data_IF_457097413900
#
_entry.id   IF_457097413900
#
_cell.length_a   1.000
_cell.length_b   1.000
_cell.length_c   1.000
_cell.angle_alpha   90.00
_cell.angle_beta   90.00
_cell.angle_gamma   90.00
#
_symmetry.space_group_name_H-M   'P 1'
#
loop_
_entity.id
_entity.type
_entity.pdbx_description
1 polymer ?
#
# COMPACT_ATOMS: atom_id res chain seq x y z
N UNK A 1 -0.38 -11.68 25.61
CA UNK A 1 -0.07 -10.17 25.61
C UNK A 1 -0.48 -9.56 24.53
N UNK A 2 -2.07 -9.09 25.03
CA UNK A 2 -3.03 -8.51 23.87
C UNK A 2 -2.36 -7.08 23.69
N UNK A 3 -1.25 -6.63 22.70
CA UNK A 3 -1.04 -5.21 22.52
C UNK A 3 -2.47 -4.41 22.05
N UNK A 4 -3.36 -3.54 22.75
CA UNK A 4 -4.35 -2.63 22.93
C UNK A 4 -3.67 -2.20 21.69
N UNK A 5 -3.59 -1.88 20.42
CA UNK A 5 -3.39 -0.80 19.47
C UNK A 5 -4.32 0.29 19.52
N UNK A 6 -4.57 0.80 20.79
CA UNK A 6 -5.68 2.07 20.52
C UNK A 6 -5.05 3.25 20.09
N UNK A 7 -5.01 3.54 18.79
CA UNK A 7 -5.02 4.76 18.06
C UNK A 7 -6.62 5.53 18.81
N UNK A 8 -6.68 6.88 19.41
CA UNK A 8 -7.67 7.50 19.70
C UNK A 8 -8.27 7.49 18.32
N UNK A 9 -9.80 8.13 18.52
CA UNK A 9 -10.18 8.15 17.56
C UNK A 9 -10.21 9.72 16.81
N UNK A 10 -9.83 10.54 17.74
CA UNK A 10 -9.41 12.05 16.92
C UNK A 10 -7.84 12.04 16.25
N UNK A 11 -7.02 11.48 16.90
CA UNK A 11 -6.01 10.75 16.01
C UNK A 11 -5.98 9.93 14.46
N UNK A 12 -7.06 9.32 14.90
CA UNK A 12 -7.13 8.28 13.53
C UNK A 12 -8.15 9.26 12.50
N UNK A 13 -8.92 9.97 13.09
CA UNK A 13 -9.72 11.11 12.05
C UNK A 13 -8.65 11.97 11.78
N UNK A 14 -7.34 12.86 12.37
CA UNK A 14 -6.81 13.67 11.51
C UNK A 14 -5.77 12.94 10.46
N UNK A 15 -5.25 11.69 10.88
CA UNK A 15 -5.16 11.11 9.37
C UNK A 15 -5.52 10.88 8.80
N UNK A 16 -6.61 10.18 8.63
CA UNK A 16 -7.73 9.71 7.66
C UNK A 16 -8.01 11.28 7.06
N UNK A 17 -8.10 12.39 7.18
CA UNK A 17 -8.08 13.52 6.18
C UNK A 17 -7.16 14.11 6.04
N UNK A 18 -5.73 14.12 6.81
CA UNK A 18 -4.71 13.98 5.68
C UNK A 18 -4.06 12.79 4.52
N UNK A 19 -4.75 11.50 4.74
CA UNK A 19 -4.47 10.19 3.56
C UNK A 19 -5.37 11.16 2.80
N UNK A 20 -6.18 11.05 2.94
CA UNK A 20 -7.48 11.45 1.75
C UNK A 20 -7.02 12.82 1.08
N UNK A 21 -6.86 13.69 1.28
CA UNK A 21 -6.27 15.20 0.65
C UNK A 21 -4.82 14.85 0.31
N UNK A 22 -3.86 13.94 0.77
CA UNK A 22 -2.79 13.87 -0.13
C UNK A 22 -3.16 12.73 -1.11
N UNK A 23 -3.64 11.69 -1.09
CA UNK A 23 -4.64 10.79 -2.54
C UNK A 23 -4.94 11.91 -3.37
N UNK A 24 -5.78 12.78 -3.08
CA UNK A 24 -6.62 13.66 -4.02
C UNK A 24 -5.66 14.61 -4.57
N UNK A 25 -5.00 15.28 -4.24
CA UNK A 25 -3.87 15.79 -4.53
C UNK A 25 -2.90 15.37 -5.93
N UNK A 26 -2.65 14.10 -5.34
CA UNK A 26 -2.40 13.29 -6.45
C UNK A 26 -3.09 12.66 -7.64
N UNK A 27 -4.56 13.02 -7.49
CA UNK A 27 -5.22 12.53 -8.61
C UNK A 27 -6.14 11.14 -8.32
N UNK A 28 -6.00 10.63 -7.56
CA UNK A 28 -6.91 9.22 -6.60
C UNK A 28 -8.14 10.03 -5.80
N UNK A 29 -8.78 9.81 -6.83
CA UNK A 29 -10.90 10.42 -6.14
C UNK A 29 -11.20 9.22 -5.45
N UNK A 30 -11.33 7.98 -5.61
CA UNK A 30 -11.60 6.78 -4.53
C UNK A 30 -10.72 6.19 -4.10
N UNK A 31 -10.69 6.20 -2.62
CA UNK A 31 -9.33 5.55 -1.93
C UNK A 31 -10.22 4.35 -0.97
N UNK A 32 -9.28 2.87 -1.22
CA UNK A 32 -10.71 2.02 -0.01
C UNK A 32 -10.08 2.12 1.31
N UNK A 33 -11.37 1.86 1.78
CA UNK A 33 -11.37 2.21 3.33
C UNK A 33 -10.94 1.40 4.15
N UNK A 34 -10.47 0.32 3.79
CA UNK A 34 -9.21 -0.38 4.33
C UNK A 34 -7.87 0.08 4.33
N UNK A 35 -7.61 0.67 2.75
CA UNK A 35 -6.17 1.35 2.77
C UNK A 35 -6.19 2.77 4.13
N UNK A 36 -7.19 3.45 3.88
CA UNK A 36 -7.11 4.47 4.84
C UNK A 36 -7.14 4.05 6.58
N UNK A 37 -7.86 3.06 6.50
CA UNK A 37 -7.48 2.15 8.11
C UNK A 37 -6.67 1.85 8.16
N UNK A 38 -5.87 0.80 7.59
CA UNK A 38 -4.26 0.39 7.30
C UNK A 38 -3.79 1.74 7.68
N UNK A 39 -3.40 2.69 6.61
CA UNK A 39 -2.67 3.54 6.56
C UNK A 39 -2.84 4.47 8.18
N UNK A 40 -3.90 4.20 8.52
CA UNK A 40 -4.21 4.86 10.03
C UNK A 40 -3.50 4.54 11.52
N UNK A 41 -2.80 2.93 11.18
CA UNK A 41 -2.18 2.55 11.99
C UNK A 41 -0.52 2.49 11.32
N UNK A 42 -0.38 2.85 10.08
CA UNK A 42 0.99 2.30 10.02
C UNK A 42 1.90 3.62 8.99
N UNK A 43 1.33 4.44 8.58
CA UNK A 43 1.10 6.32 8.11
C UNK A 43 2.50 6.46 9.02
N UNK A 44 3.66 6.49 7.79
CA UNK A 44 5.21 6.93 8.24
C UNK A 44 5.87 6.12 9.02
N UNK A 45 5.40 5.15 9.09
CA UNK A 45 6.31 3.79 9.63
C UNK A 45 7.13 3.34 8.42
N UNK A 46 8.35 2.89 9.40
CA UNK A 46 8.89 1.50 8.29
C UNK A 46 9.35 0.66 9.56
N UNK A 47 9.45 -0.72 8.87
CA UNK A 47 9.60 -2.10 9.12
C UNK A 47 10.89 -2.49 8.52
N UNK A 48 11.80 -3.73 9.20
CA UNK A 48 12.85 -4.00 8.47
C UNK A 48 12.29 -5.88 9.49
N UNK A 49 12.34 -6.52 8.35
CA UNK A 49 11.86 -8.21 8.38
C UNK A 49 12.39 -8.89 7.53
N UNK A 50 13.00 -9.56 8.12
CA UNK A 50 13.78 -10.93 7.07
C UNK A 50 14.73 -10.30 5.74
N UNK A 51 15.60 -9.50 5.85
CA UNK A 51 16.44 -8.31 4.99
C UNK A 51 15.55 -7.36 4.22
N UNK A 52 13.77 -7.76 4.39
CA UNK A 52 13.11 -6.16 3.44
C UNK A 52 13.14 -5.66 3.91
N UNK A 53 13.27 -4.40 3.62
CA UNK A 53 12.56 -2.66 4.18
C UNK A 53 11.55 -2.66 3.52
N UNK A 54 10.68 -2.27 4.47
CA UNK A 54 8.92 -1.71 4.34
C UNK A 54 9.05 -0.17 4.91
N UNK A 55 8.53 0.59 4.03
CA UNK A 55 8.33 1.79 4.18
C UNK A 55 6.59 2.26 3.67
N UNK A 56 6.17 2.88 4.72
CA UNK A 56 4.95 3.31 4.70
C UNK A 56 4.74 4.76 4.78
N UNK A 57 5.91 5.62 4.12
CA UNK A 57 6.04 6.85 4.29
C UNK A 57 4.95 7.55 3.06
N UNK A 58 4.22 7.96 3.02
CA UNK A 58 3.09 7.93 1.97
C UNK A 58 3.61 9.17 0.87
N UNK A 59 4.27 10.20 1.50
CA UNK A 59 4.61 11.34 0.97
C UNK A 59 5.87 10.96 0.03
N UNK A 60 6.69 10.06 0.26
CA UNK A 60 7.52 9.64 -0.49
C UNK A 60 7.20 9.23 -1.67
N UNK A 61 5.76 7.65 -1.24
CA UNK A 61 5.17 6.83 -2.37
C UNK A 61 4.81 7.75 -3.52
N UNK A 62 4.06 8.91 -3.26
CA UNK A 62 3.11 9.54 -4.07
C UNK A 62 4.08 10.35 -4.73
N UNK A 63 5.48 11.00 -4.71
CA UNK A 63 6.38 12.01 -5.29
C UNK A 63 6.40 11.43 -6.44
N UNK A 64 6.39 10.72 -7.17
CA UNK A 64 6.29 10.13 -8.47
C UNK A 64 5.33 9.30 -9.31
N UNK A 65 4.32 9.15 -8.12
CA UNK A 65 3.05 7.53 -8.81
C UNK A 65 1.43 8.48 -8.69
N UNK A 66 1.57 9.50 -9.26
CA UNK A 66 0.13 10.12 -9.70
C UNK A 66 -1.14 9.29 -10.24
N UNK A 67 -1.98 9.69 -10.03
CA UNK A 67 -3.04 8.48 -11.05
C UNK A 67 -3.04 8.28 -12.50
N UNK A 68 -2.97 7.46 -12.96
CA UNK A 68 -2.84 7.00 -14.07
C UNK A 68 -1.42 6.38 -14.28
N UNK A 69 -0.17 6.52 -13.62
CA UNK A 69 0.99 5.87 -13.46
C UNK A 69 1.32 4.23 -13.76
N UNK A 70 0.40 3.09 -13.15
CA UNK A 70 0.28 1.81 -13.49
C UNK A 70 -0.84 1.63 -14.37
N UNK A 71 -1.36 2.39 -15.68
CA UNK A 71 -2.36 2.42 -16.60
C UNK A 71 -1.94 0.99 -17.18
N UNK A 72 -0.90 0.92 -17.61
CA UNK A 72 0.03 -0.72 -18.52
C UNK A 72 -0.38 -1.38 -17.73
N UNK A 73 -0.04 -1.54 -16.06
CA UNK A 73 -0.05 -2.74 -15.10
C UNK A 73 -1.45 -3.48 -15.01
N UNK A 74 -2.68 -1.84 -14.89
CA UNK A 74 -3.93 -2.19 -14.85
C UNK A 74 -4.56 -2.98 -16.33
N UNK A 75 -4.06 -2.58 -17.38
CA UNK A 75 -4.85 -3.02 -18.52
C UNK A 75 -3.98 -4.75 -18.60
N UNK A 76 -2.80 -4.62 -18.30
CA UNK A 76 -2.41 -6.47 -18.53
C UNK A 76 -2.78 -7.29 -17.71
N UNK A 77 -3.46 -7.00 -16.39
CA UNK A 77 -4.03 -7.67 -15.45
C UNK A 77 -5.42 -7.78 -14.97
N UNK A 78 -6.42 -6.91 -15.81
CA UNK A 78 -7.44 -6.41 -15.51
C UNK A 78 -7.96 -6.04 -14.07
N UNK A 79 -6.58 -5.10 -13.95
CA UNK A 79 -6.99 -4.42 -12.45
C UNK A 79 -7.42 -3.21 -12.70
N UNK A 80 -7.47 -2.47 -11.47
CA UNK A 80 -8.47 -1.20 -11.87
C UNK A 80 -8.31 -0.35 -10.57
N UNK A 81 -7.83 0.65 -11.25
CA UNK A 81 -7.49 2.12 -9.50
C UNK A 81 -6.92 1.80 -8.78
N UNK A 82 -5.37 0.94 -9.39
CA UNK A 82 -4.49 0.81 -8.26
C UNK A 82 -3.79 2.11 -7.95
N UNK A 83 -3.38 1.84 -6.59
CA UNK A 83 -3.29 3.16 -5.06
C UNK A 83 -2.14 2.76 -4.90
N UNK A 84 -0.72 3.60 -5.30
CA UNK A 84 0.45 3.30 -4.31
C UNK A 84 0.20 3.59 -3.17
N UNK A 85 0.68 2.77 -1.88
CA UNK A 85 1.00 3.30 -0.41
C UNK A 85 2.32 2.64 0.58
N UNK A 86 2.86 2.24 -0.01
CA UNK A 86 4.40 1.54 0.74
C UNK A 86 5.51 1.31 -0.62
N UNK A 87 6.88 2.03 0.06
CA UNK A 87 7.61 1.05 -1.11
C UNK A 87 8.32 -0.04 -0.08
N UNK A 88 9.03 -1.09 -0.92
CA UNK A 88 9.57 -2.14 -0.34
C UNK A 88 10.45 -2.78 -1.06
N UNK A 89 11.90 -3.59 -0.31
CA UNK A 89 12.96 -3.87 -1.09
C UNK A 89 13.62 -2.58 -1.54
N UNK A 90 14.17 -1.87 -0.24
CA UNK A 90 14.78 -0.64 -0.55
C UNK A 90 14.17 0.03 -1.74
N UNK A 91 13.09 0.43 -2.09
CA UNK A 91 12.63 1.22 -3.39
C UNK A 91 12.50 0.27 -4.27
N UNK A 92 12.96 -1.36 -4.45
CA UNK A 92 12.95 -1.80 -5.41
C UNK A 92 11.23 -2.26 -6.03
N UNK A 93 10.36 -1.93 -5.52
CA UNK A 93 9.16 -2.38 -5.56
C UNK A 93 8.10 -1.26 -4.61
N UNK A 94 7.17 -1.05 -5.35
CA UNK A 94 5.95 -0.02 -4.81
C UNK A 94 4.92 -1.24 -4.39
N UNK A 95 4.30 -1.10 -3.46
CA UNK A 95 2.90 -1.72 -2.92
C UNK A 95 2.04 -1.26 -3.10
N UNK A 96 0.92 -1.80 -4.18
CA UNK A 96 -0.35 -1.25 -4.55
C UNK A 96 -1.39 -2.01 -4.20
N UNK A 97 -2.53 -0.95 -3.78
CA UNK A 97 -3.95 -1.67 -3.85
C UNK A 97 -4.74 -1.84 -4.49
N UNK A 98 -5.21 -2.19 -5.53
CA UNK A 98 -6.62 -2.70 -6.19
C UNK A 98 -7.99 -2.00 -5.80
N UNK A 99 -9.08 -2.02 -6.31
CA UNK A 99 -10.10 -1.63 -5.90
C UNK A 99 -11.04 -2.67 -5.07
N UNK A 100 -10.10 -4.05 -5.36
CA UNK A 100 -11.06 -4.96 -4.66
C UNK A 100 -10.30 -5.03 -3.54
N UNK A 101 -9.16 -4.16 -2.76
CA UNK A 101 -8.32 -4.43 -1.72
C UNK A 101 -7.53 -5.15 -2.22
N UNK A 102 -7.31 -6.19 -3.32
CA UNK A 102 -5.96 -7.39 -3.74
C UNK A 102 -4.55 -6.26 -3.50
N UNK A 103 -3.41 -6.53 -2.71
CA UNK A 103 -2.29 -6.13 -2.78
C UNK A 103 -1.93 -6.89 -3.51
N UNK A 104 -0.74 -5.83 -4.44
CA UNK A 104 0.41 -6.35 -5.28
C UNK A 104 1.59 -5.52 -4.73
N UNK A 105 2.90 -6.20 -5.12
CA UNK A 105 3.96 -5.20 -5.31
C UNK A 105 4.63 -5.45 -6.99
N UNK A 106 4.96 -3.77 -7.00
CA UNK A 106 5.42 -4.00 -8.58
C UNK A 106 6.56 -3.05 -8.72
N UNK A 107 7.11 -3.56 -9.73
CA UNK A 107 8.75 -3.62 -10.27
C UNK A 107 8.82 -4.14 -10.98
N UNK A 108 9.72 -5.24 -11.45
CA UNK A 108 10.41 -5.72 -12.41
C UNK A 108 9.75 -6.94 -12.63
N UNK A 109 8.29 -7.31 -11.62
CA UNK A 109 7.43 -8.75 -11.92
C UNK A 109 6.08 -7.85 -10.65
N UNK A 110 4.95 -8.24 -10.82
CA UNK A 110 4.40 -8.28 -10.51
C UNK A 110 3.75 -9.11 -9.18
N UNK A 111 4.03 -8.69 -7.68
CA UNK A 111 3.71 -9.85 -6.74
C UNK A 111 2.63 -9.40 -6.08
N UNK A 112 1.77 -10.93 -5.91
CA UNK A 112 0.43 -10.89 -5.04
C UNK A 112 1.01 -11.15 -3.47
N UNK A 113 0.20 -10.31 -2.65
CA UNK A 113 0.46 -10.57 -1.62
C UNK A 113 -0.36 -10.86 -0.23
N UNK A 114 -1.80 -10.19 -0.92
CA UNK A 114 -2.75 -10.86 0.02
C UNK A 114 -3.99 -9.99 -0.72
N UNK A 115 -5.18 -10.65 -0.11
CA UNK A 115 -6.74 -9.90 -0.67
C UNK A 115 -6.98 -8.93 0.12
N UNK A 116 -6.20 -8.54 1.14
CA UNK A 116 -6.24 -7.06 2.24
C UNK A 116 -5.16 -6.14 2.42
N UNK A 117 -5.10 -5.46 2.96
CA UNK A 117 -3.78 -4.64 3.34
C UNK A 117 -3.20 -5.20 4.26
N UNK A 118 -3.84 -5.52 5.58
CA UNK A 118 -3.31 -6.42 6.69
C UNK A 118 -2.77 -7.99 6.43
N UNK A 119 -3.21 -8.56 5.61
CA UNK A 119 -3.05 -9.68 5.25
C UNK A 119 -1.75 -9.46 4.35
N UNK A 120 -1.67 -8.84 3.50
CA UNK A 120 -0.36 -8.61 2.42
C UNK A 120 0.72 -7.98 3.92
N UNK A 121 0.66 -7.57 4.48
CA UNK A 121 1.57 -6.68 5.36
C UNK A 121 2.05 -8.77 6.07
N UNK A 122 1.29 -9.41 6.31
CA UNK A 122 1.80 -10.51 7.29
C UNK A 122 2.56 -11.32 6.25
N UNK A 123 2.45 -11.54 5.23
CA UNK A 123 3.02 -11.93 3.92
C UNK A 123 4.34 -11.63 3.56
N UNK A 124 4.38 -10.26 3.75
CA UNK A 124 5.40 -9.26 3.60
C UNK A 124 6.28 -9.85 4.61
N UNK A 125 6.49 -9.45 5.78
CA UNK A 125 6.97 -9.84 7.13
C UNK A 125 7.44 -11.26 6.87
N UNK A 126 6.75 -12.43 6.34
CA UNK A 126 7.39 -13.31 6.25
C UNK A 126 8.02 -13.43 4.81
N UNK A 127 8.55 -13.00 3.56
CA UNK A 127 9.14 -12.39 2.76
C UNK A 127 9.22 -13.67 1.60
N UNK A 128 7.56 -13.66 2.05
CA UNK A 128 7.28 -14.83 0.51
C UNK A 128 5.22 -13.90 -0.18
N UNK A 129 5.21 -13.95 -1.81
CA UNK A 129 4.65 -13.25 -2.33
C UNK A 129 3.80 -14.80 -2.08
N UNK A 130 2.12 -14.43 -2.33
CA UNK A 130 1.27 -15.85 -2.80
C UNK A 130 1.29 -16.11 -4.48
N UNK A 131 1.60 -15.02 -5.29
CA UNK A 131 1.50 -15.50 -6.50
C UNK A 131 2.62 -14.37 -7.32
N UNK A 132 3.19 -14.87 -8.50
CA UNK A 132 4.22 -13.91 -9.33
C UNK A 132 3.72 -13.83 -10.45
N UNK A 133 3.29 -13.04 -11.30
CA UNK A 133 2.96 -12.64 -12.80
C UNK A 133 4.05 -11.88 -13.03
N UNK A 134 4.55 -12.26 -14.31
CA UNK A 134 5.58 -11.59 -15.39
C UNK A 134 5.35 -10.86 -16.40
N UNK A 135 6.00 -9.44 -16.37
CA UNK A 135 5.26 -8.15 -16.91
C UNK A 135 5.86 -8.89 -18.33
#
# INVERSE_FOLDING_TARGET
>A
MVIDYKISPTEFNTKKDFIINLYQSKGYEQINDSLILFLGFFLNKSFSARGNHIDFTLEKVLTNNNKGHYSYIESCFDLKNLIPFANVYDNYYTLLINEDNSVYAEGFELLFYGSDPFEALENLLQGTPLETFKL
#
